data_IF_429646484440
#
_entry.id   IF_429646484440
#
_cell.length_a   1.000
_cell.length_b   1.000
_cell.length_c   1.000
_cell.angle_alpha   90.00
_cell.angle_beta   90.00
_cell.angle_gamma   90.00
#
_symmetry.space_group_name_H-M   'P 1'
#
loop_
_entity.id
_entity.type
_entity.pdbx_description
1 polymer ?
#
# COMPACT_ATOMS: atom_id res chain seq x y z
N UNK A 1 -15.40 -65.41 -2.16
CA UNK A 1 -16.00 -64.42 -1.81
C UNK A 1 -14.67 -63.52 -1.54
N UNK A 2 -13.70 -63.46 -1.81
CA UNK A 2 -12.56 -63.04 -1.85
C UNK A 2 -12.25 -61.96 -2.92
N UNK A 3 -12.64 -61.78 -4.04
CA UNK A 3 -12.01 -61.15 -5.45
C UNK A 3 -13.05 -59.77 -5.19
N UNK A 4 -14.59 -59.98 -5.07
CA UNK A 4 -15.67 -58.59 -5.02
C UNK A 4 -15.19 -57.62 -3.90
N UNK A 5 -14.31 -58.23 -3.01
CA UNK A 5 -13.92 -56.97 -1.55
C UNK A 5 -12.51 -56.49 -2.40
N UNK A 6 -12.49 -56.90 -3.13
CA UNK A 6 -11.31 -56.20 -3.54
C UNK A 6 -11.12 -55.00 -4.65
N UNK A 7 -12.89 -55.66 -5.91
CA UNK A 7 -12.82 -54.19 -6.53
C UNK A 7 -13.53 -52.82 -6.08
N UNK A 8 -13.79 -53.40 -4.49
CA UNK A 8 -14.71 -52.56 -3.89
C UNK A 8 -13.65 -51.25 -3.29
N UNK A 9 -12.31 -51.75 -2.68
CA UNK A 9 -11.62 -51.03 -1.98
C UNK A 9 -10.74 -49.94 -3.09
N UNK A 10 -10.47 -50.64 -4.61
CA UNK A 10 -10.11 -49.97 -5.62
C UNK A 10 -11.02 -49.05 -6.29
N UNK A 11 -12.16 -49.33 -6.21
CA UNK A 11 -13.02 -48.15 -6.66
C UNK A 11 -13.45 -46.86 -5.75
N UNK A 12 -12.88 -47.57 -4.21
CA UNK A 12 -13.22 -45.87 -3.06
C UNK A 12 -11.88 -45.39 -3.00
N UNK A 13 -10.49 -46.07 -3.45
CA UNK A 13 -9.38 -45.04 -3.44
C UNK A 13 -9.09 -44.73 -4.82
N UNK A 14 -9.92 -44.78 -6.18
CA UNK A 14 -10.02 -43.68 -7.00
C UNK A 14 -10.68 -42.93 -7.00
N UNK A 15 -12.45 -43.08 -6.25
CA UNK A 15 -12.88 -41.78 -6.32
C UNK A 15 -12.11 -40.88 -5.01
N UNK A 16 -11.43 -41.74 -4.00
CA UNK A 16 -10.87 -40.51 -2.68
C UNK A 16 -10.07 -39.99 -3.52
N UNK A 17 -9.23 -40.23 -3.91
CA UNK A 17 -7.93 -39.48 -5.06
C UNK A 17 -8.56 -37.83 -5.79
N UNK A 18 -9.30 -38.15 -6.28
CA UNK A 18 -10.05 -36.51 -7.10
C UNK A 18 -10.42 -35.88 -5.85
N UNK A 19 -11.01 -35.95 -4.92
CA UNK A 19 -11.19 -35.19 -3.60
C UNK A 19 -10.15 -34.38 -2.77
N UNK A 20 -8.79 -35.39 -2.85
CA UNK A 20 -7.50 -34.66 -2.24
C UNK A 20 -6.77 -33.65 -3.59
N UNK A 21 -6.89 -33.66 -4.52
CA UNK A 21 -6.47 -32.43 -5.53
C UNK A 21 -7.61 -31.30 -5.65
N UNK A 22 -8.49 -31.52 -5.35
CA UNK A 22 -9.22 -30.40 -5.34
C UNK A 22 -8.98 -29.18 -3.63
N UNK A 23 -8.48 -30.13 -2.56
CA UNK A 23 -7.66 -29.57 -1.24
C UNK A 23 -6.96 -28.37 -1.27
N UNK A 24 -5.97 -28.26 -2.54
CA UNK A 24 -4.98 -27.02 -2.66
C UNK A 24 -5.01 -26.16 -3.66
N UNK A 25 -6.67 -25.81 -4.54
CA UNK A 25 -6.81 -24.88 -4.95
C UNK A 25 -7.54 -23.73 -4.80
N UNK A 26 -7.54 -23.26 -3.35
CA UNK A 26 -7.70 -22.21 -2.90
C UNK A 26 -6.73 -21.05 -2.08
N UNK A 27 -5.68 -21.19 -3.05
CA UNK A 27 -5.00 -19.93 -2.94
C UNK A 27 -5.98 -18.65 -2.67
N UNK A 28 -6.11 -18.24 -1.71
CA UNK A 28 -7.08 -17.26 -1.52
C UNK A 28 -5.61 -16.38 -1.93
N UNK A 29 -5.67 -15.59 -3.26
CA UNK A 29 -4.72 -14.64 -3.48
C UNK A 29 -5.77 -13.71 -2.89
N UNK A 30 -5.28 -13.01 -2.09
CA UNK A 30 -6.54 -11.46 -1.40
C UNK A 30 -5.93 -10.33 -2.47
N UNK A 31 -6.93 -10.33 -3.73
CA UNK A 31 -6.92 -9.07 -4.56
C UNK A 31 -7.30 -8.31 -3.98
N UNK A 32 -6.35 -7.27 -3.60
CA UNK A 32 -6.31 -5.71 -3.59
C UNK A 32 -7.12 -4.96 -4.36
N UNK A 33 -8.16 -4.06 -3.61
CA UNK A 33 -9.00 -3.47 -4.78
C UNK A 33 -7.69 -2.80 -5.07
N UNK A 34 -8.26 -2.38 -7.04
CA UNK A 34 -6.99 -1.18 -7.56
C UNK A 34 -6.86 -0.11 -6.89
N UNK A 35 -7.40 0.00 -5.76
CA UNK A 35 -7.66 1.61 -5.45
C UNK A 35 -6.48 1.74 -3.85
N UNK A 36 -6.34 0.16 -3.55
CA UNK A 36 -5.31 -0.07 -2.84
C UNK A 36 -3.68 0.76 -3.23
N UNK A 37 -3.49 1.45 -2.30
CA UNK A 37 -2.22 2.03 -2.76
C UNK A 37 -1.21 1.74 -0.82
N UNK A 38 -0.14 1.26 -1.29
CA UNK A 38 0.53 0.86 0.70
C UNK A 38 1.17 2.28 1.10
N UNK A 39 0.33 2.42 2.02
CA UNK A 39 0.88 3.44 3.44
C UNK A 39 1.84 2.92 4.22
N UNK A 40 3.31 3.39 4.25
CA UNK A 40 4.42 2.95 5.26
C UNK A 40 5.20 3.97 5.33
N UNK A 41 6.18 3.94 6.13
CA UNK A 41 7.01 5.68 6.20
C UNK A 41 8.55 4.93 5.63
N UNK A 42 8.80 3.58 5.07
CA UNK A 42 9.07 3.04 3.99
C UNK A 42 9.02 3.37 2.48
N UNK A 43 7.81 3.60 1.94
CA UNK A 43 7.41 4.21 1.10
C UNK A 43 7.20 6.14 0.39
N UNK A 44 7.61 6.14 -0.86
CA UNK A 44 7.57 7.78 -0.73
C UNK A 44 5.49 7.96 -0.48
N UNK A 45 5.77 8.98 0.19
CA UNK A 45 4.79 9.34 0.61
C UNK A 45 4.46 10.10 -0.38
N UNK A 46 3.47 10.33 -1.66
CA UNK A 46 2.81 11.34 -3.01
C UNK A 46 2.31 12.68 -2.23
N UNK A 47 2.14 12.86 -1.09
CA UNK A 47 1.37 14.03 -0.48
C UNK A 47 2.00 14.35 0.34
N UNK A 48 1.45 16.10 0.33
CA UNK A 48 1.81 16.64 1.18
C UNK A 48 1.55 16.18 2.58
N UNK A 49 2.48 16.77 4.19
CA UNK A 49 2.50 16.28 5.51
C UNK A 49 0.70 17.16 5.61
N UNK A 50 -0.25 16.59 6.10
CA UNK A 50 -1.33 16.87 6.61
C UNK A 50 -0.75 17.93 8.39
N UNK A 51 -1.27 19.05 8.49
CA UNK A 51 -0.31 19.39 9.64
C UNK A 51 -1.72 19.01 11.13
N UNK A 52 -0.95 18.18 12.18
CA UNK A 52 -1.52 17.95 13.26
C UNK A 52 -1.89 19.18 14.03
N UNK A 53 -3.07 19.35 14.54
CA UNK A 53 -3.64 20.64 15.28
C UNK A 53 -2.71 20.25 16.50
N UNK A 54 -2.55 21.53 17.08
CA UNK A 54 -1.50 22.09 18.48
C UNK A 54 -2.61 20.91 20.00
N UNK A 55 -3.14 20.40 19.78
CA UNK A 55 -4.90 20.23 20.77
C UNK A 55 -4.59 18.65 20.91
N UNK A 56 -4.21 18.18 19.82
CA UNK A 56 -3.79 16.82 20.31
C UNK A 56 -2.95 15.97 20.94
N UNK A 57 -3.54 15.37 22.23
CA UNK A 57 -2.35 15.09 22.71
C UNK A 57 -2.00 13.30 22.73
N UNK A 58 -1.21 13.62 21.49
CA UNK A 58 -0.61 12.39 20.82
C UNK A 58 0.78 11.61 21.71
N UNK A 59 0.83 11.81 22.91
CA UNK A 59 1.38 10.81 23.72
C UNK A 59 1.65 9.93 23.42
N UNK A 60 2.40 9.41 22.44
CA UNK A 60 2.79 8.26 21.98
C UNK A 60 3.94 8.25 21.02
N UNK A 61 5.22 8.01 21.41
CA UNK A 61 6.64 8.40 20.73
C UNK A 61 7.04 7.15 20.25
N UNK A 62 6.42 6.71 19.11
CA UNK A 62 6.38 5.84 18.27
C UNK A 62 7.24 6.27 16.99
N UNK A 63 7.28 7.78 16.65
CA UNK A 63 7.79 8.41 15.57
C UNK A 63 8.38 9.39 16.08
N UNK A 64 9.29 10.03 15.97
CA UNK A 64 10.51 11.01 15.92
C UNK A 64 9.50 12.36 15.57
N UNK A 65 8.94 12.94 17.01
CA UNK A 65 8.37 14.42 16.56
C UNK A 65 8.79 15.59 15.53
N UNK A 66 10.04 15.15 14.91
CA UNK A 66 10.71 16.23 14.37
C UNK A 66 11.07 17.48 14.20
N UNK A 67 11.79 17.53 16.49
CA UNK A 67 11.80 18.97 16.99
C UNK A 67 13.35 19.29 16.20
N UNK A 68 13.86 18.24 15.58
CA UNK A 68 15.24 18.67 15.22
C UNK A 68 15.04 19.01 13.78
N UNK A 69 14.73 19.85 13.35
CA UNK A 69 15.23 20.16 11.80
C UNK A 69 15.76 20.15 11.45
N UNK A 70 17.10 19.49 11.48
CA UNK A 70 18.31 19.02 10.97
C UNK A 70 18.57 18.71 9.63
N UNK A 71 19.18 19.72 8.49
CA UNK A 71 19.45 19.59 7.33
C UNK A 71 20.37 17.92 7.14
N UNK A 72 19.79 16.84 6.87
CA UNK A 72 20.72 15.77 6.93
C UNK A 72 21.51 15.64 5.64
N UNK A 73 20.82 16.72 4.62
CA UNK A 73 21.18 16.26 3.35
C UNK A 73 19.93 17.04 2.58
N UNK A 74 20.08 16.78 1.35
CA UNK A 74 19.71 17.37 0.02
C UNK A 74 18.80 16.35 -0.01
N UNK A 75 17.06 16.45 0.67
CA UNK A 75 16.11 15.87 -0.34
C UNK A 75 15.58 16.55 -1.06
N UNK A 76 15.26 15.34 -2.32
CA UNK A 76 14.60 16.23 -3.78
C UNK A 76 13.78 14.47 -3.66
N UNK A 77 12.63 15.03 -4.51
CA UNK A 77 11.58 14.41 -4.75
C UNK A 77 11.66 14.45 -6.46
N UNK A 78 11.77 13.43 -6.82
CA UNK A 78 11.63 13.51 -8.49
C UNK A 78 10.09 12.73 -8.68
N UNK A 79 9.32 13.52 -9.53
CA UNK A 79 8.04 13.21 -9.95
C UNK A 79 7.75 12.78 -11.39
N UNK A 80 7.86 11.58 -12.06
CA UNK A 80 8.32 11.01 -13.09
C UNK A 80 6.80 10.58 -13.57
N UNK A 81 5.97 10.68 -14.85
CA UNK A 81 4.81 10.76 -15.36
C UNK A 81 5.13 9.62 -16.78
N UNK A 82 4.47 8.50 -16.93
CA UNK A 82 4.21 7.62 -18.37
C UNK A 82 4.21 8.25 -19.29
N UNK A 83 5.01 8.03 -20.28
CA UNK A 83 4.29 8.28 -22.18
C UNK A 83 3.11 8.36 -21.83
N UNK A 84 2.48 6.89 -21.50
CA UNK A 84 1.27 6.86 -21.62
C UNK A 84 0.44 7.62 -20.75
N UNK A 85 0.51 8.49 -20.10
CA UNK A 85 -0.34 9.19 -18.52
C UNK A 85 -0.92 7.71 -17.96
N UNK A 86 -0.63 6.80 -17.66
CA UNK A 86 -1.51 5.69 -17.19
C UNK A 86 -0.79 5.64 -15.57
N UNK A 87 0.51 6.37 -15.53
CA UNK A 87 1.01 6.13 -14.19
C UNK A 87 1.76 7.18 -13.83
N UNK A 88 1.86 7.34 -12.54
CA UNK A 88 2.58 8.41 -11.89
C UNK A 88 3.67 8.04 -11.19
N UNK A 89 4.73 8.59 -10.50
CA UNK A 89 5.75 7.88 -9.87
C UNK A 89 6.49 8.79 -9.16
N UNK A 90 6.45 8.50 -7.75
CA UNK A 90 7.47 9.49 -6.91
C UNK A 90 8.87 8.99 -6.29
N UNK A 91 9.74 9.16 -6.71
CA UNK A 91 11.00 8.82 -5.92
C UNK A 91 11.83 9.99 -5.44
N UNK A 92 11.74 9.18 -3.95
CA UNK A 92 12.75 10.01 -2.77
C UNK A 92 14.11 9.95 -2.50
N UNK A 93 14.99 11.19 -3.01
CA UNK A 93 16.35 10.74 -2.74
C UNK A 93 16.74 11.95 -1.74
N UNK A 94 18.15 11.23 -1.09
CA UNK A 94 18.67 12.40 -0.42
C UNK A 94 19.89 12.30 -0.30
N UNK A 95 20.74 13.45 -0.94
CA UNK A 95 22.08 13.16 -1.77
C UNK A 95 22.53 12.21 -2.72
N UNK A 96 21.44 12.10 -3.69
CA UNK A 96 21.11 11.18 -4.81
C UNK A 96 20.96 10.22 -4.69
N UNK A 97 20.66 9.68 -3.43
CA UNK A 97 20.48 8.26 -2.91
C UNK A 97 19.14 7.80 -2.80
N UNK A 98 18.62 6.70 -3.13
CA UNK A 98 17.15 6.84 -3.14
C UNK A 98 16.82 5.74 -1.44
N UNK A 99 16.24 6.69 -0.42
CA UNK A 99 16.09 6.52 1.03
C UNK A 99 14.62 5.70 1.44
N UNK A 100 13.55 5.73 -0.02
CA UNK A 100 12.46 5.10 0.37
C UNK A 100 11.98 4.41 -1.04
N UNK A 101 11.16 3.18 -0.76
CA UNK A 101 10.86 2.91 -1.71
C UNK A 101 10.16 3.96 -2.85
N UNK A 102 9.92 3.65 -4.39
CA UNK A 102 9.21 4.85 -4.64
C UNK A 102 7.76 4.20 -4.57
N UNK A 103 7.16 5.56 -5.15
CA UNK A 103 5.40 5.07 -4.73
C UNK A 103 5.04 5.46 -6.56
N UNK A 104 4.18 4.71 -6.91
CA UNK A 104 3.76 4.54 -8.41
C UNK A 104 2.17 4.26 -8.19
N UNK A 105 1.11 5.10 -8.74
CA UNK A 105 0.07 4.73 -9.05
C UNK A 105 -0.64 5.38 -10.50
N UNK A 106 -2.17 5.30 -10.35
CA UNK A 106 -2.48 5.13 -11.47
C UNK A 106 -2.44 7.03 -11.50
N UNK A 107 -2.87 7.31 -12.96
CA UNK A 107 -2.52 9.24 -12.63
C UNK A 107 -4.31 9.58 -12.43
N UNK A 108 -4.88 9.48 -12.57
CA UNK A 108 -6.60 9.37 -12.45
C UNK A 108 -6.98 9.13 -11.31
N UNK A 109 -5.96 7.95 -10.33
CA UNK A 109 -6.25 7.57 -9.03
C UNK A 109 -5.90 9.08 -7.89
N UNK A 110 -4.52 9.41 -8.51
CA UNK A 110 -3.49 10.12 -8.13
C UNK A 110 -3.89 12.00 -8.13
N UNK A 111 -4.89 12.66 -8.76
CA UNK A 111 -5.45 13.76 -9.16
C UNK A 111 -6.55 13.73 -8.56
N UNK A 112 -7.28 12.93 -7.77
CA UNK A 112 -8.80 12.86 -7.20
C UNK A 112 -8.34 12.72 -5.66
N UNK A 113 -7.27 11.74 -5.08
CA UNK A 113 -6.77 11.97 -3.78
C UNK A 113 -6.23 13.27 -3.32
N UNK A 114 -5.59 13.76 -4.59
CA UNK A 114 -5.15 15.15 -4.60
C UNK A 114 -5.54 16.51 -4.23
N UNK A 115 -6.99 16.22 -5.40
CA UNK A 115 -8.24 17.22 -4.94
C UNK A 115 -8.68 17.23 -3.15
N UNK A 116 -9.12 15.67 -2.63
CA UNK A 116 -9.17 15.37 -2.01
C UNK A 116 -8.41 16.00 -0.39
N UNK A 117 -7.55 15.62 -0.66
CA UNK A 117 -6.56 16.26 0.43
C UNK A 117 -5.80 17.83 0.42
N UNK A 118 -6.28 18.35 -0.69
CA UNK A 118 -5.89 19.90 -0.92
C UNK A 118 -7.39 20.83 -0.68
N UNK A 119 -8.55 20.03 -0.47
CA UNK A 119 -9.67 20.48 0.27
C UNK A 119 -9.47 20.22 2.33
N UNK A 120 -9.05 19.06 1.80
CA UNK A 120 -8.72 18.41 3.84
C UNK A 120 -7.95 19.98 4.44
N UNK A 121 -6.62 20.40 3.27
CA UNK A 121 -5.67 21.11 4.11
C UNK A 121 -6.45 22.60 4.18
N UNK A 122 -7.38 22.61 3.25
CA UNK A 122 -7.65 24.21 3.21
C UNK A 122 -8.52 24.18 3.77
N UNK A 123 -9.86 23.33 4.38
CA UNK A 123 -10.43 23.64 5.85
C UNK A 123 -9.98 23.50 7.03
N UNK A 124 -7.88 22.95 7.16
CA UNK A 124 -7.72 23.26 8.43
C UNK A 124 -6.92 24.63 8.42
N UNK A 125 -6.39 25.04 7.38
CA UNK A 125 -5.78 26.60 6.92
C UNK A 125 -7.03 27.21 7.81
N UNK A 126 -8.13 27.26 7.09
CA UNK A 126 -9.34 28.19 7.84
C UNK A 126 -10.09 28.14 8.61
N UNK A 127 -9.87 26.72 9.70
CA UNK A 127 -10.91 27.00 10.63
C UNK A 127 -9.55 26.48 11.48
N UNK A 128 -8.54 25.63 11.93
CA UNK A 128 -7.83 26.03 12.85
C UNK A 128 -6.79 27.60 13.04
N UNK A 129 -6.40 28.08 12.37
CA UNK A 129 -5.64 28.69 12.35
C UNK A 129 -6.64 30.97 12.38
N UNK A 130 -7.89 30.19 12.86
CA UNK A 130 -8.80 31.56 13.05
C UNK A 130 -9.18 31.38 15.02
#
# INVERSE_FOLDING_TARGET
MKKGRLVIFFFIMILGNDFILQGQTADSVYILSPSYHPISPLVVNPFPEIPRPIGWSGDTLYHPIGLLNGNYGKRNVTVTIDSDWSYITFTETLDGEIIRVPFSAPVEWYFRENMYINRHLKFIETVSLG
#
